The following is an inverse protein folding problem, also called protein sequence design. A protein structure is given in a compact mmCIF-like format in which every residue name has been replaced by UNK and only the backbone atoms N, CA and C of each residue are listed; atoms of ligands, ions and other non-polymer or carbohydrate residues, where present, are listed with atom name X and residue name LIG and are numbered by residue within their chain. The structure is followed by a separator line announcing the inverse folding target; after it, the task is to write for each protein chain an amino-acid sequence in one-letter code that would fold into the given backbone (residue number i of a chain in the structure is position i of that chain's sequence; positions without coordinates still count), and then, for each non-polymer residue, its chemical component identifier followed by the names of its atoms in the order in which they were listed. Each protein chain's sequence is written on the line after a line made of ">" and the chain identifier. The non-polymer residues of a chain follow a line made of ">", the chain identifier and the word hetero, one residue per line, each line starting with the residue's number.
data_IF_603704937123
#
_entry.id   IF_603704937123
#
_cell.length_a   1.000
_cell.length_b   1.000
_cell.length_c   1.000
_cell.angle_alpha   90.00
_cell.angle_beta   90.00
_cell.angle_gamma   90.00
#
_symmetry.space_group_name_H-M   'P 1'
#
loop_
_entity.id
_entity.type
_entity.pdbx_description
1 polymer ?
#
# COMPACT_ATOMS: atom_id res chain seq x y z
N UNK A 1 11.35 -4.19 -6.55
CA UNK A 1 11.94 -3.50 -5.18
C UNK A 1 11.71 -5.09 -4.64
N UNK A 2 13.26 -5.34 -4.57
CA UNK A 2 13.90 -6.71 -3.26
C UNK A 2 13.96 -6.76 -2.21
N UNK A 3 13.39 -7.41 -1.30
CA UNK A 3 13.18 -7.84 -0.08
C UNK A 3 14.29 -9.06 0.26
N UNK A 4 15.38 -8.39 0.71
CA UNK A 4 16.23 -9.95 1.01
C UNK A 4 15.58 -10.38 2.04
N UNK A 5 15.36 -11.77 1.96
CA UNK A 5 15.15 -12.92 3.40
C UNK A 5 16.40 -12.87 4.03
N UNK A 6 17.06 -12.37 5.24
CA UNK A 6 17.80 -12.44 6.00
C UNK A 6 17.56 -13.87 6.58
N UNK A 7 18.31 -14.93 6.63
CA UNK A 7 18.45 -16.13 7.65
C UNK A 7 19.29 -15.30 8.63
N UNK A 8 18.51 -15.79 9.52
CA UNK A 8 19.81 -15.77 11.01
C UNK A 8 20.12 -17.28 11.35
N UNK A 9 21.68 -17.23 11.22
CA UNK A 9 22.54 -18.16 11.55
C UNK A 9 22.90 -17.96 13.04
N UNK A 10 22.33 -18.80 13.69
CA UNK A 10 22.25 -18.91 15.29
C UNK A 10 23.62 -19.56 15.84
N UNK A 11 25.05 -19.49 16.04
CA UNK A 11 25.98 -19.40 16.49
C UNK A 11 25.53 -19.76 18.56
N UNK A 12 25.55 -21.01 18.64
CA UNK A 12 26.01 -20.98 19.73
C UNK A 12 27.24 -20.92 20.74
N UNK A 13 26.85 -19.49 21.43
CA UNK A 13 28.18 -19.04 21.81
C UNK A 13 28.08 -19.84 23.13
N UNK A 14 29.22 -20.91 23.27
CA UNK A 14 29.30 -21.97 24.45
C UNK A 14 30.56 -20.32 25.38
N UNK A 15 30.35 -20.25 26.19
CA UNK A 15 31.24 -19.45 27.59
C UNK A 15 31.91 -20.19 28.00
N UNK A 16 33.39 -20.00 28.46
CA UNK A 16 33.95 -21.09 29.16
C UNK A 16 33.39 -21.29 30.79
N UNK A 17 33.28 -22.16 31.29
CA UNK A 17 33.05 -22.45 32.69
C UNK A 17 33.95 -22.28 33.44
N UNK A 18 34.05 -20.90 34.20
CA UNK A 18 34.90 -20.37 35.38
C UNK A 18 35.23 -22.04 36.54
N UNK A 19 36.04 -22.23 36.89
CA UNK A 19 36.30 -22.35 37.80
C UNK A 19 36.57 -22.08 39.19
N UNK A 20 35.30 -22.18 39.55
CA UNK A 20 35.54 -21.56 41.59
C UNK A 20 36.44 -22.69 42.21
N UNK A 21 37.60 -22.00 42.37
CA UNK A 21 38.22 -22.80 43.65
C UNK A 21 37.62 -22.55 45.25
N UNK A 22 37.83 -23.59 46.13
CA UNK A 22 37.44 -23.71 47.13
C UNK A 22 37.53 -22.23 48.20
N UNK A 23 36.34 -21.60 48.17
CA UNK A 23 36.72 -20.31 49.19
C UNK A 23 35.84 -20.71 50.72
N UNK A 24 36.90 -21.38 51.85
CA UNK A 24 36.21 -21.75 53.10
C UNK A 24 35.68 -20.58 54.01
N UNK A 25 34.36 -20.76 53.95
CA UNK A 25 33.34 -19.88 54.47
C UNK A 25 32.25 -20.37 55.58
N UNK A 26 32.48 -20.74 56.58
CA UNK A 26 31.51 -21.19 57.61
C UNK A 26 30.04 -20.68 58.05
N UNK A 27 29.27 -20.87 56.98
CA UNK A 27 28.29 -20.03 57.38
C UNK A 27 27.07 -21.09 56.85
N UNK A 28 25.86 -21.48 58.17
CA UNK A 28 25.03 -22.08 58.78
C UNK A 28 23.79 -22.05 57.35
N UNK A 29 24.01 -23.27 56.44
CA UNK A 29 23.43 -22.58 54.78
C UNK A 29 21.99 -23.58 55.52
N UNK A 30 21.12 -23.18 55.65
CA UNK A 30 19.77 -24.04 55.72
C UNK A 30 19.51 -24.54 54.62
N UNK A 31 19.30 -25.94 54.57
CA UNK A 31 18.78 -27.44 53.29
C UNK A 31 17.88 -25.99 52.45
N UNK A 32 18.47 -25.85 51.20
CA UNK A 32 17.19 -25.25 50.00
C UNK A 32 15.95 -26.40 50.17
N UNK A 33 14.58 -25.80 50.22
CA UNK A 33 13.17 -27.13 50.69
C UNK A 33 13.66 -28.02 49.08
N UNK A 34 13.63 -28.72 49.67
CA UNK A 34 14.18 -30.25 48.81
C UNK A 34 12.35 -30.49 48.08
N UNK A 35 11.93 -30.05 46.77
CA UNK A 35 10.89 -30.53 45.89
C UNK A 35 10.50 -32.00 45.76
N UNK A 36 9.77 -32.78 46.73
CA UNK A 36 10.04 -34.23 46.76
C UNK A 36 9.09 -34.79 45.27
N UNK A 37 8.50 -34.08 44.20
CA UNK A 37 8.56 -34.72 43.31
C UNK A 37 9.54 -34.23 42.17
N UNK A 38 10.62 -33.56 42.05
CA UNK A 38 11.38 -32.95 41.27
C UNK A 38 13.09 -33.21 42.08
N UNK A 39 13.74 -34.29 42.52
CA UNK A 39 14.57 -34.45 43.24
C UNK A 39 15.62 -33.73 42.40
N UNK A 40 17.10 -33.15 42.77
CA UNK A 40 18.19 -32.70 42.18
C UNK A 40 18.67 -34.19 42.18
N UNK A 41 19.70 -34.41 41.08
CA UNK A 41 20.40 -35.28 40.97
C UNK A 41 19.83 -36.63 40.28
N UNK A 42 18.78 -36.43 39.97
CA UNK A 42 18.06 -37.76 39.49
C UNK A 42 17.95 -37.17 37.90
N UNK A 43 18.89 -38.25 37.38
CA UNK A 43 18.73 -38.26 35.96
C UNK A 43 16.98 -38.95 35.59
N UNK A 44 16.50 -38.05 34.94
CA UNK A 44 15.19 -38.63 33.95
C UNK A 44 15.77 -39.59 33.53
N UNK A 45 15.16 -40.80 34.19
CA UNK A 45 15.21 -42.54 33.03
C UNK A 45 13.96 -41.94 32.04
N UNK A 46 14.54 -41.85 30.68
CA UNK A 46 13.99 -42.21 29.23
C UNK A 46 13.69 -43.49 29.43
N UNK A 47 12.60 -44.35 29.57
CA UNK A 47 12.11 -45.47 29.84
C UNK A 47 10.96 -45.54 28.54
N UNK A 48 11.46 -46.38 27.89
CA UNK A 48 10.69 -46.47 26.55
C UNK A 48 9.97 -47.83 27.00
N UNK A 49 8.34 -47.34 26.92
CA UNK A 49 7.21 -48.28 27.38
C UNK A 49 7.13 -48.85 26.26
N UNK A 50 7.69 -48.95 25.08
CA UNK A 50 7.29 -49.84 23.63
C UNK A 50 7.61 -51.37 24.37
N UNK A 51 6.95 -52.44 23.95
CA UNK A 51 7.26 -53.53 23.85
C UNK A 51 8.42 -53.47 23.16
N UNK A 52 9.42 -54.58 22.77
CA UNK A 52 10.56 -54.73 21.82
C UNK A 52 9.57 -55.11 20.49
N UNK A 53 8.57 -55.47 20.11
CA UNK A 53 7.86 -55.84 18.78
C UNK A 53 7.75 -54.68 18.00
N UNK A 54 7.07 -53.47 19.28
CA UNK A 54 6.82 -52.49 18.53
C UNK A 54 8.19 -51.34 18.26
N UNK A 55 8.88 -51.37 19.05
CA UNK A 55 10.06 -50.81 19.15
C UNK A 55 11.15 -51.65 17.72
N UNK A 56 11.16 -53.26 17.55
CA UNK A 56 11.81 -53.14 16.60
C UNK A 56 10.68 -52.96 15.02
N UNK A 57 9.62 -53.06 15.07
CA UNK A 57 8.54 -52.81 14.24
C UNK A 57 9.21 -50.87 13.67
N UNK A 58 9.61 -49.93 15.13
CA UNK A 58 9.57 -48.76 14.32
C UNK A 58 10.94 -48.32 14.05
N UNK A 59 12.34 -49.53 14.40
CA UNK A 59 13.36 -49.19 13.81
C UNK A 59 13.25 -49.47 12.55
N UNK A 60 12.82 -50.73 12.15
CA UNK A 60 13.02 -50.94 10.33
C UNK A 60 11.84 -49.85 9.81
N UNK A 61 11.07 -49.17 10.42
CA UNK A 61 10.30 -48.11 9.28
C UNK A 61 11.37 -46.74 9.26
N UNK A 62 12.01 -46.34 10.76
CA UNK A 62 12.99 -45.63 10.19
C UNK A 62 14.18 -45.64 9.74
N UNK A 63 14.57 -46.78 9.80
CA UNK A 63 15.85 -47.44 8.61
C UNK A 63 15.05 -47.42 6.93
N UNK A 64 13.94 -48.01 6.50
CA UNK A 64 13.34 -47.86 5.39
C UNK A 64 13.02 -46.40 5.01
N UNK A 65 12.37 -45.45 5.63
CA UNK A 65 12.63 -44.31 5.37
C UNK A 65 13.59 -43.62 5.16
N UNK A 66 14.91 -43.68 5.89
CA UNK A 66 16.33 -43.62 5.72
C UNK A 66 16.41 -43.71 4.31
N UNK A 67 16.42 -45.01 4.32
CA UNK A 67 17.31 -45.81 2.60
C UNK A 67 16.49 -44.92 1.73
N UNK A 68 15.00 -44.70 1.67
CA UNK A 68 14.09 -44.26 0.78
C UNK A 68 14.42 -42.74 0.31
N UNK A 69 14.89 -41.97 1.17
CA UNK A 69 15.37 -40.89 1.13
C UNK A 69 16.75 -40.32 0.60
N UNK A 70 17.62 -41.26 1.15
CA UNK A 70 18.86 -41.28 0.18
C UNK A 70 19.08 -41.60 -1.55
N UNK A 71 17.83 -42.72 -1.50
CA UNK A 71 17.50 -43.28 -2.80
C UNK A 71 16.81 -41.84 -3.37
N UNK A 72 15.85 -41.17 -3.03
CA UNK A 72 15.21 -40.27 -3.85
C UNK A 72 15.97 -39.35 -4.11
N UNK A 73 16.88 -38.64 -3.13
CA UNK A 73 17.77 -37.63 -2.97
C UNK A 73 19.04 -37.96 -4.17
N UNK A 74 19.31 -39.17 -4.30
CA UNK A 74 20.04 -39.89 -5.55
C UNK A 74 20.02 -39.60 -6.72
N UNK A 75 18.14 -40.22 -6.54
CA UNK A 75 17.71 -40.42 -8.14
C UNK A 75 17.94 -38.99 -8.67
N UNK A 76 18.08 -37.99 -8.14
CA UNK A 76 17.94 -36.55 -8.47
C UNK A 76 19.33 -35.71 -8.97
N UNK A 77 20.17 -35.86 -8.29
CA UNK A 77 21.77 -35.68 -9.14
C UNK A 77 22.39 -37.31 -10.24
N UNK A 78 21.72 -38.63 -9.76
CA UNK A 78 22.14 -39.27 -10.93
C UNK A 78 22.38 -39.06 -12.15
N UNK A 79 20.97 -38.52 -12.76
CA UNK A 79 20.85 -38.50 -14.00
C UNK A 79 21.81 -37.37 -15.02
N UNK A 80 22.24 -36.75 -14.30
CA UNK A 80 23.09 -35.42 -14.82
C UNK A 80 24.60 -35.73 -15.13
N UNK A 81 24.93 -36.43 -14.25
CA UNK A 81 26.09 -37.20 -14.03
C UNK A 81 26.84 -38.68 -13.98
N UNK A 82 25.97 -39.42 -13.76
CA UNK A 82 26.09 -40.71 -13.71
C UNK A 82 25.31 -41.47 -14.58
N UNK A 83 23.61 -40.53 -15.27
CA UNK A 83 23.29 -41.67 -16.02
C UNK A 83 23.67 -41.87 -17.50
N UNK A 84 22.89 -42.59 -17.97
CA UNK A 84 23.26 -43.19 -19.38
C UNK A 84 23.31 -42.05 -20.77
N UNK A 85 24.21 -42.44 -21.80
CA UNK A 85 24.34 -40.81 -22.26
C UNK A 85 22.48 -40.33 -22.87
N UNK A 86 21.50 -41.19 -22.76
CA UNK A 86 20.22 -40.99 -23.35
C UNK A 86 20.40 -39.70 -22.28
N UNK A 87 19.83 -40.55 -20.75
CA UNK A 87 18.86 -39.57 -19.54
C UNK A 87 20.19 -37.92 -19.34
N UNK A 88 21.40 -38.14 -20.41
CA UNK A 88 22.11 -36.96 -19.23
C UNK A 88 21.49 -36.00 -20.49
N UNK A 89 21.59 -36.43 -21.95
CA UNK A 89 20.56 -35.63 -23.04
C UNK A 89 19.30 -35.15 -22.92
N UNK A 90 18.78 -35.71 -22.33
CA UNK A 90 17.10 -35.62 -22.14
C UNK A 90 17.11 -34.87 -20.65
N UNK A 91 18.13 -34.58 -19.66
CA UNK A 91 18.08 -33.80 -18.59
C UNK A 91 18.67 -32.39 -19.00
N UNK A 92 19.26 -32.43 -20.11
CA UNK A 92 20.10 -30.94 -20.75
C UNK A 92 18.96 -30.46 -21.54
N UNK A 93 18.02 -31.27 -22.37
CA UNK A 93 16.84 -30.60 -23.34
C UNK A 93 15.48 -29.83 -21.94
N UNK A 94 15.52 -30.42 -20.99
CA UNK A 94 14.28 -30.69 -19.54
C UNK A 94 14.77 -29.03 -19.34
N UNK A 95 16.21 -29.20 -19.00
CA UNK A 95 16.65 -27.63 -18.64
C UNK A 95 16.27 -26.55 -19.69
N UNK A 96 16.94 -27.11 -20.87
CA UNK A 96 16.70 -25.97 -22.04
C UNK A 96 15.29 -25.46 -22.74
N UNK A 97 14.52 -26.35 -22.64
CA UNK A 97 12.71 -25.73 -22.10
C UNK A 97 12.28 -25.37 -21.70
N UNK A 98 12.47 -25.55 -20.22
CA UNK A 98 12.52 -24.72 -19.00
C UNK A 98 12.46 -23.16 -19.00
N UNK A 99 14.13 -23.44 -19.75
CA UNK A 99 14.37 -21.93 -19.65
C UNK A 99 14.03 -20.70 -20.72
N UNK A 100 13.41 -21.71 -21.79
CA UNK A 100 12.64 -21.26 -23.40
C UNK A 100 11.21 -20.60 -22.33
N UNK A 101 10.65 -21.65 -21.79
CA UNK A 101 9.28 -21.02 -21.21
C UNK A 101 9.49 -20.08 -20.01
N UNK A 102 10.64 -19.80 -19.14
CA UNK A 102 10.92 -19.09 -18.60
C UNK A 102 11.21 -17.57 -19.04
N UNK A 103 11.71 -17.80 -20.24
CA UNK A 103 12.11 -16.65 -21.20
C UNK A 103 10.78 -16.32 -22.01
N UNK A 104 9.77 -17.20 -22.31
CA UNK A 104 9.11 -16.54 -23.18
C UNK A 104 7.87 -15.96 -22.00
N UNK A 105 7.26 -16.50 -21.05
CA UNK A 105 6.66 -16.01 -19.89
C UNK A 105 6.97 -14.42 -19.44
N UNK A 106 8.03 -14.55 -19.25
CA UNK A 106 8.70 -12.95 -18.68
C UNK A 106 8.33 -11.96 -20.10
N UNK A 107 8.74 -12.84 -20.96
CA UNK A 107 7.98 -11.70 -22.40
C UNK A 107 6.77 -11.40 -22.71
N UNK A 108 5.97 -11.94 -22.16
CA UNK A 108 4.48 -12.54 -22.44
C UNK A 108 3.97 -11.24 -21.21
N UNK A 109 4.24 -11.64 -19.90
CA UNK A 109 3.81 -10.44 -18.75
C UNK A 109 4.92 -8.89 -19.04
N UNK A 110 5.64 -8.85 -19.39
CA UNK A 110 6.16 -7.88 -20.14
C UNK A 110 5.50 -6.92 -21.23
N UNK A 111 5.18 -7.21 -22.28
CA UNK A 111 4.37 -6.90 -22.95
C UNK A 111 2.53 -6.78 -22.43
N UNK A 112 2.62 -7.76 -21.87
CA UNK A 112 0.92 -7.61 -20.96
C UNK A 112 0.94 -6.08 -20.34
N UNK A 113 2.09 -6.09 -19.43
CA UNK A 113 2.38 -4.35 -18.66
C UNK A 113 2.39 -3.52 -19.24
N UNK A 114 3.42 -3.41 -20.63
CA UNK A 114 3.68 -2.16 -21.32
C UNK A 114 1.94 -2.13 -22.28
N UNK A 115 0.82 -2.82 -22.62
CA UNK A 115 0.08 -2.79 -23.13
C UNK A 115 -1.09 -2.31 -21.98
N UNK A 116 -1.12 -2.48 -21.02
CA UNK A 116 -1.90 -2.28 -19.94
C UNK A 116 -1.59 -0.42 -19.73
N UNK A 117 -0.07 -0.58 -19.97
CA UNK A 117 0.43 0.85 -19.34
C UNK A 117 -0.06 2.19 -20.56
N UNK A 118 -0.31 1.16 -21.93
CA UNK A 118 -0.37 2.16 -22.83
C UNK A 118 -1.75 2.63 -22.91
N UNK A 119 -2.69 1.57 -22.80
CA UNK A 119 -4.09 2.07 -22.50
C UNK A 119 -4.66 3.10 -21.23
N UNK A 120 -3.86 2.72 -20.33
CA UNK A 120 -3.80 3.71 -19.22
C UNK A 120 -3.29 5.02 -19.64
N UNK A 121 -2.39 5.36 -19.96
CA UNK A 121 -1.47 6.36 -20.61
C UNK A 121 -2.71 7.49 -21.32
N UNK A 122 -3.27 6.15 -22.88
CA UNK A 122 -4.29 6.92 -23.55
C UNK A 122 -5.59 7.36 -22.73
N UNK A 123 -6.08 6.85 -21.95
CA UNK A 123 -7.11 7.53 -21.46
C UNK A 123 -7.07 8.78 -20.43
N UNK A 124 -5.71 8.68 -20.02
CA UNK A 124 -5.89 9.65 -18.96
C UNK A 124 -5.22 11.00 -20.09
N UNK A 125 -4.73 10.67 -21.07
CA UNK A 125 -4.30 11.84 -22.16
C UNK A 125 -5.64 12.35 -22.52
N UNK A 126 -6.63 11.53 -22.73
CA UNK A 126 -8.22 11.88 -22.90
C UNK A 126 -8.91 12.22 -21.62
N UNK A 127 -8.47 12.07 -20.57
CA UNK A 127 -9.22 12.78 -19.31
C UNK A 127 -8.54 14.52 -19.71
N UNK A 128 -7.29 14.24 -19.17
CA UNK A 128 -6.68 15.86 -19.17
C UNK A 128 -7.16 16.74 -20.67
N UNK A 129 -7.96 16.26 -21.97
CA UNK A 129 -7.83 16.81 -22.97
C UNK A 129 -9.33 17.28 -22.32
N UNK A 130 -10.24 16.02 -22.18
CA UNK A 130 -11.52 16.73 -21.86
C UNK A 130 -11.75 18.11 -20.68
N UNK A 131 -10.96 17.61 -19.43
CA UNK A 131 -10.55 18.80 -18.48
C UNK A 131 -10.40 19.74 -18.95
N UNK A 132 -9.49 19.89 -19.67
CA UNK A 132 -9.03 21.29 -20.26
C UNK A 132 -10.41 21.71 -20.92
N UNK A 133 -10.86 21.24 -22.08
CA UNK A 133 -11.99 21.49 -22.42
C UNK A 133 -13.07 22.10 -22.39
N UNK A 134 -13.59 21.51 -20.72
CA UNK A 134 -14.40 22.09 -19.66
C UNK A 134 -13.98 23.20 -19.12
N UNK A 135 -12.78 23.39 -18.52
CA UNK A 135 -12.19 25.09 -18.17
C UNK A 135 -12.18 25.79 -19.18
N UNK A 136 -11.95 25.58 -20.07
CA UNK A 136 -12.58 26.73 -21.38
C UNK A 136 -13.36 27.06 -21.37
N UNK A 137 -14.54 26.18 -21.34
CA UNK A 137 -16.16 26.50 -21.21
C UNK A 137 -16.47 26.81 -20.39
N UNK A 138 -16.22 26.71 -18.84
CA UNK A 138 -16.26 27.12 -17.95
C UNK A 138 -16.05 28.68 -17.38
N UNK A 139 -14.36 29.15 -17.78
CA UNK A 139 -14.18 30.38 -18.38
C UNK A 139 -14.75 31.13 -19.41
N UNK A 140 -15.53 30.47 -20.79
CA UNK A 140 -16.55 31.45 -21.39
C UNK A 140 -17.63 31.96 -20.68
N UNK A 141 -18.18 30.71 -20.16
CA UNK A 141 -20.13 30.86 -20.16
C UNK A 141 -19.56 31.60 -18.64
N UNK A 142 -18.61 31.69 -17.63
CA UNK A 142 -18.42 32.86 -16.55
C UNK A 142 -18.06 34.25 -16.95
N UNK A 143 -17.44 34.53 -18.31
CA UNK A 143 -17.25 35.49 -18.69
C UNK A 143 -18.56 36.27 -19.37
N UNK A 144 -19.09 35.13 -19.72
CA UNK A 144 -20.67 35.51 -20.50
C UNK A 144 -21.30 36.48 -19.12
N UNK A 145 -21.80 35.36 -18.72
CA UNK A 145 -22.69 35.72 -17.22
C UNK A 145 -22.12 36.93 -16.27
N UNK A 146 -20.50 37.68 -16.23
CA UNK A 146 -20.08 38.65 -16.08
C UNK A 146 -20.85 39.75 -16.76
N UNK A 147 -20.62 39.79 -18.12
CA UNK A 147 -20.90 40.85 -19.17
C UNK A 147 -22.86 41.10 -18.94
N UNK A 148 -23.07 40.03 -18.95
CA UNK A 148 -24.75 39.68 -18.49
C UNK A 148 -25.06 40.77 -17.28
N UNK A 149 -24.90 40.35 -16.76
CA UNK A 149 -24.53 41.32 -15.02
C UNK A 149 -24.06 42.82 -15.13
N UNK A 150 -22.69 43.11 -15.52
CA UNK A 150 -22.66 44.46 -16.29
C UNK A 150 -23.54 45.12 -16.88
N UNK A 151 -24.40 44.72 -18.03
CA UNK A 151 -25.05 45.42 -18.83
C UNK A 151 -26.36 45.47 -18.50
N UNK A 152 -26.75 44.26 -17.46
CA UNK A 152 -27.98 44.74 -16.81
C UNK A 152 -28.00 45.51 -16.03
N UNK A 153 -26.81 45.41 -14.77
CA UNK A 153 -26.81 46.56 -14.04
C UNK A 153 -26.45 48.05 -14.20
N UNK A 154 -25.70 48.13 -16.11
CA UNK A 154 -26.19 49.48 -16.15
C UNK A 154 -27.54 49.87 -16.68
N UNK A 155 -28.15 49.00 -17.28
CA UNK A 155 -29.89 49.29 -17.66
C UNK A 155 -30.65 49.48 -16.38
N UNK A 156 -30.18 48.78 -15.30
CA UNK A 156 -30.75 49.37 -13.59
C UNK A 156 -30.74 50.97 -13.64
N UNK A 157 -29.27 51.46 -13.37
CA UNK A 157 -29.04 52.28 -13.29
C UNK A 157 -29.19 53.40 -14.15
N UNK A 158 -29.61 53.05 -15.56
CA UNK A 158 -30.22 54.37 -16.45
C UNK A 158 -31.25 54.39 -16.31
N UNK A 159 -32.09 53.35 -15.88
CA UNK A 159 -33.24 53.38 -15.74
C UNK A 159 -34.00 54.55 -14.92
N UNK A 160 -33.18 54.13 -13.30
CA UNK A 160 -32.68 54.64 -12.04
C UNK A 160 -32.57 56.50 -12.42
N UNK A 161 -31.85 56.53 -13.21
CA UNK A 161 -31.26 58.17 -13.76
C UNK A 161 -32.42 58.54 -14.27
N UNK A 162 -32.94 57.99 -15.24
CA UNK A 162 -34.57 58.73 -15.85
C UNK A 162 -35.32 58.74 -15.09
N UNK A 163 -36.01 57.64 -14.06
CA UNK A 163 -37.10 57.91 -13.16
C UNK A 163 -36.57 59.41 -12.05
N UNK A 164 -35.63 59.48 -11.47
CA UNK A 164 -35.29 60.21 -10.89
C UNK A 164 -35.31 61.41 -11.49
N UNK A 165 -34.88 61.82 -12.64
CA UNK A 165 -34.81 63.04 -13.70
C UNK A 165 -35.87 63.52 -13.31
N UNK A 166 -36.92 62.56 -14.24
CA UNK A 166 -38.58 62.72 -14.12
C UNK A 166 -39.52 63.19 -12.71
N UNK A 167 -39.27 62.73 -11.89
CA UNK A 167 -39.23 62.90 -10.46
C UNK A 167 -39.27 64.08 -9.92
N UNK A 168 -38.08 64.38 -10.22
CA UNK A 168 -37.79 65.59 -9.69
C UNK A 168 -37.99 67.17 -10.92
N UNK A 169 -38.54 66.76 -11.98
CA UNK A 169 -39.28 67.67 -12.82
C UNK A 169 -40.11 67.89 -12.71
N UNK A 170 -41.56 66.62 -12.16
CA UNK A 170 -42.62 66.90 -11.62
C UNK A 170 -42.55 67.75 -10.14
N UNK A 171 -41.64 67.17 -9.41
CA UNK A 171 -41.64 67.64 -8.03
C UNK A 171 -41.16 69.72 -8.29
N UNK A 172 -40.31 69.62 -9.48
CA UNK A 172 -39.99 71.49 -9.51
C UNK A 172 -41.75 71.86 -10.14
N UNK A 173 -42.36 71.36 -10.85
CA UNK A 173 -43.43 71.91 -11.55
C UNK A 173 -44.46 71.94 -10.36
N UNK A 174 -44.18 71.01 -9.89
CA UNK A 174 -45.72 70.94 -8.33
C UNK A 174 -44.97 72.05 -7.55
N UNK A 175 -43.68 72.59 -7.03
CA UNK A 175 -43.29 73.40 -6.54
C UNK A 175 -44.04 74.52 -7.32
N UNK A 176 -43.84 74.88 -8.43
CA UNK A 176 -44.01 76.09 -9.26
C UNK A 176 -45.61 76.69 -9.05
N UNK A 177 -46.50 75.51 -9.06
CA UNK A 177 -47.68 75.63 -8.64
C UNK A 177 -48.40 76.03 -7.63
N UNK A 178 -47.42 75.73 -6.15
CA UNK A 178 -47.87 75.44 -4.93
C UNK A 178 -47.33 77.50 -4.71
N UNK A 179 -46.07 77.71 -5.53
CA UNK A 179 -45.97 78.98 -5.09
C UNK A 179 -47.10 80.15 -5.68
N UNK A 180 -47.16 79.80 -6.25
CA UNK A 180 -48.80 80.42 -7.25
C UNK A 180 -49.56 80.92 -6.57
N UNK A 181 -49.74 80.20 -5.20
CA UNK A 181 -51.20 80.16 -4.18
C UNK A 181 -50.25 80.56 -2.94
N UNK A 182 -49.44 80.34 -2.80
CA UNK A 182 -48.21 80.94 -1.22
C UNK A 182 -46.94 81.51 -1.70
N UNK A 183 -46.67 82.30 -1.77
CA UNK A 183 -45.42 83.21 -2.35
C UNK A 183 -43.86 82.61 -1.77
N UNK A 184 -43.75 81.77 -0.36
CA UNK A 184 -42.96 81.50 0.06
C UNK A 184 -42.33 80.56 0.01
N UNK A 185 -41.46 80.08 -0.72
CA UNK A 185 -40.56 78.73 -1.09
C UNK A 185 -40.20 78.21 0.37
N UNK A 186 -41.42 77.48 1.45
CA UNK A 186 -40.71 77.36 2.58
C UNK A 186 -39.75 75.72 2.17
N UNK A 187 -39.62 75.12 1.13
CA UNK A 187 -38.90 73.75 1.07
C UNK A 187 -37.30 74.32 0.65
N UNK A 188 -36.97 75.84 -0.16
CA UNK A 188 -35.67 76.05 -0.40
C UNK A 188 -35.38 75.06 -1.51
N UNK A 189 -35.95 74.29 -2.28
CA UNK A 189 -35.29 73.47 -3.27
C UNK A 189 -35.58 73.85 -5.08
N UNK A 190 -36.57 74.55 -5.30
CA UNK A 190 -36.09 75.81 -6.19
C UNK A 190 -35.05 76.83 -5.89
N UNK A 191 -33.87 76.35 -7.48
CA UNK A 191 -33.03 77.22 -7.04
C UNK A 191 -33.34 78.31 -8.50
#
# INVERSE_FOLDING_TARGET
>A
MNTSKRRFLATPLSLPVLSNGPSSHMTNRAVPRLNPLHPPGVKRRTVSLETVAVHHHNHQRVLNMQQKEYYNYHQGWRRPFYGTVFEQEEYRKEIRDLLKKQMHEKWALQREVLSSQSLELEAQKENDRTALMQDLEQQRTRAMLMRNFRDENKKIMETKWQENRLTRSLENMKERELLHYNPINWSGTLK
#
